data_IF_430141683962
#
_entry.id   IF_430141683962
#
_cell.length_a   1.000
_cell.length_b   1.000
_cell.length_c   1.000
_cell.angle_alpha   90.00
_cell.angle_beta   90.00
_cell.angle_gamma   90.00
#
_symmetry.space_group_name_H-M   'P 1'
#
loop_
_entity.id
_entity.type
_entity.pdbx_description
1 polymer ?
#
# COMPACT_ATOMS: atom_id res chain seq x y z
N UNK A 1 -12.27 -33.24 54.64
CA UNK A 1 -12.22 -32.03 54.32
C UNK A 1 -12.84 -31.67 52.95
N UNK A 2 -14.10 -30.91 52.73
CA UNK A 2 -14.86 -30.13 51.80
C UNK A 2 -14.29 -29.71 51.02
N UNK A 3 -13.58 -29.49 49.68
CA UNK A 3 -13.17 -28.81 48.70
C UNK A 3 -14.45 -27.72 48.63
N UNK A 4 -14.10 -26.30 48.27
CA UNK A 4 -15.33 -25.05 48.18
C UNK A 4 -14.61 -24.10 46.83
N UNK A 5 -15.49 -23.96 46.45
CA UNK A 5 -15.38 -22.69 45.19
C UNK A 5 -15.32 -21.39 45.64
N UNK A 6 -14.41 -20.78 45.78
CA UNK A 6 -14.28 -19.27 45.75
C UNK A 6 -14.00 -18.08 44.76
N UNK A 7 -15.00 -17.61 44.32
CA UNK A 7 -14.97 -16.50 43.06
C UNK A 7 -14.43 -15.45 43.17
N UNK A 8 -13.46 -14.83 42.26
CA UNK A 8 -12.58 -13.94 43.21
C UNK A 8 -13.58 -12.51 42.30
N UNK A 9 -12.87 -11.24 42.83
CA UNK A 9 -13.71 -10.22 42.02
C UNK A 9 -13.44 -9.61 40.90
N UNK A 10 -12.36 -10.48 40.56
CA UNK A 10 -11.62 -10.57 38.73
C UNK A 10 -12.64 -11.25 37.96
N UNK A 11 -13.59 -12.10 38.33
CA UNK A 11 -14.16 -12.91 37.75
C UNK A 11 -13.71 -15.20 37.87
N UNK A 12 -11.97 -14.83 38.00
CA UNK A 12 -11.67 -16.13 38.73
C UNK A 12 -12.33 -16.62 39.33
N UNK A 13 -12.26 -18.14 39.01
CA UNK A 13 -12.78 -19.33 40.09
C UNK A 13 -11.51 -20.46 40.80
N UNK A 14 -11.19 -20.46 41.94
CA UNK A 14 -10.46 -21.44 42.82
C UNK A 14 -11.19 -22.60 43.34
N UNK A 15 -10.91 -23.34 43.15
CA UNK A 15 -11.19 -24.50 44.08
C UNK A 15 -10.50 -24.40 45.36
N UNK A 16 -10.64 -24.74 46.83
CA UNK A 16 -9.77 -24.72 47.53
C UNK A 16 -10.22 -25.88 48.26
N UNK A 17 -9.13 -26.18 49.28
CA UNK A 17 -9.37 -27.68 50.11
C UNK A 17 -8.75 -26.50 50.80
N UNK A 18 -9.64 -26.17 52.01
CA UNK A 18 -8.95 -25.68 53.33
C UNK A 18 -8.17 -24.61 52.98
N UNK A 19 -6.61 -23.93 52.97
CA UNK A 19 -6.28 -22.76 52.58
C UNK A 19 -5.23 -23.45 51.66
N UNK A 20 -5.28 -24.42 50.75
CA UNK A 20 -4.66 -24.84 49.64
C UNK A 20 -5.72 -24.51 48.25
N UNK A 21 -5.13 -23.92 47.30
CA UNK A 21 -5.42 -23.62 46.35
C UNK A 21 -5.46 -25.19 45.38
N UNK A 22 -6.54 -25.78 45.15
CA UNK A 22 -6.10 -27.17 44.50
C UNK A 22 -6.73 -26.86 42.19
N UNK A 23 -7.13 -25.70 42.05
CA UNK A 23 -7.75 -25.71 40.99
C UNK A 23 -7.79 -23.87 40.82
N UNK A 24 -7.15 -23.27 39.62
CA UNK A 24 -7.52 -22.09 39.66
C UNK A 24 -8.03 -21.79 38.11
N UNK A 25 -9.30 -21.28 37.58
CA UNK A 25 -9.85 -21.03 36.18
C UNK A 25 -9.68 -19.47 36.14
N UNK A 26 -8.75 -19.01 35.33
CA UNK A 26 -8.69 -17.62 35.31
C UNK A 26 -9.81 -17.43 34.96
N UNK A 27 -9.63 -15.97 34.97
CA UNK A 27 -10.91 -14.82 34.57
C UNK A 27 -11.03 -14.55 33.33
N UNK A 28 -11.92 -15.35 32.14
CA UNK A 28 -11.49 -15.25 30.57
C UNK A 28 -11.98 -13.70 30.86
N UNK A 29 -11.04 -12.99 31.18
CA UNK A 29 -11.34 -11.46 30.32
C UNK A 29 -11.08 -11.57 28.74
N UNK A 30 -12.27 -11.03 28.22
CA UNK A 30 -12.23 -11.23 26.90
C UNK A 30 -11.35 -10.30 26.31
N UNK A 31 -10.48 -10.89 25.74
CA UNK A 31 -9.64 -9.98 24.52
C UNK A 31 -10.05 -9.01 24.08
N UNK A 32 -9.45 -7.74 24.10
CA UNK A 32 -9.93 -6.39 23.71
C UNK A 32 -9.77 -6.67 22.24
N UNK A 33 -11.04 -6.15 21.41
CA UNK A 33 -10.99 -5.85 19.92
C UNK A 33 -9.66 -6.08 19.28
N UNK A 34 -9.10 -4.95 19.70
CA UNK A 34 -7.96 -4.24 19.42
C UNK A 34 -6.29 -6.02 19.57
N UNK A 35 -6.91 -6.79 20.43
CA UNK A 35 -5.63 -7.34 20.55
C UNK A 35 -6.17 -9.05 19.85
N UNK A 36 -7.48 -8.91 19.24
CA UNK A 36 -7.75 -10.66 18.22
C UNK A 36 -6.58 -10.14 17.07
N UNK A 37 -5.88 -10.93 17.02
CA UNK A 37 -5.27 -11.67 15.86
C UNK A 37 -5.78 -11.81 14.56
N UNK A 38 -5.42 -10.69 13.76
CA UNK A 38 -6.45 -11.06 12.31
C UNK A 38 -5.71 -12.52 11.53
N UNK A 39 -7.24 -12.66 11.66
CA UNK A 39 -7.22 -14.05 10.88
C UNK A 39 -7.84 -13.76 9.44
N UNK A 40 -7.24 -14.06 8.22
CA UNK A 40 -7.40 -14.32 6.80
C UNK A 40 -8.62 -15.11 6.26
N UNK A 41 -8.74 -16.48 7.31
CA UNK A 41 -9.63 -17.00 6.93
C UNK A 41 -10.54 -16.89 7.84
N UNK A 42 -10.82 -16.11 8.84
CA UNK A 42 -12.17 -15.38 9.37
C UNK A 42 -12.86 -14.14 8.13
N UNK A 43 -11.64 -13.41 7.76
CA UNK A 43 -11.77 -12.49 6.71
C UNK A 43 -12.44 -12.93 5.40
N UNK A 44 -12.41 -14.38 5.16
CA UNK A 44 -13.01 -14.95 3.78
C UNK A 44 -14.27 -15.13 4.29
N UNK A 45 -14.39 -16.25 5.40
CA UNK A 45 -16.31 -16.41 6.04
C UNK A 45 -16.89 -15.14 5.83
N UNK A 46 -16.35 -13.62 6.73
CA UNK A 46 -16.87 -12.64 6.15
C UNK A 46 -17.29 -12.20 4.68
N UNK A 47 -16.40 -12.42 3.67
CA UNK A 47 -16.79 -12.07 2.34
C UNK A 47 -17.78 -13.07 1.84
N UNK A 48 -17.59 -14.17 2.15
CA UNK A 48 -18.69 -15.40 2.18
C UNK A 48 -20.18 -14.70 1.92
N UNK A 49 -20.19 -14.30 3.42
CA UNK A 49 -21.38 -13.78 3.68
C UNK A 49 -21.76 -12.38 3.10
N UNK A 50 -20.92 -11.66 3.13
CA UNK A 50 -20.98 -10.61 2.26
C UNK A 50 -21.84 -10.62 0.96
N UNK A 51 -21.24 -11.66 0.14
CA UNK A 51 -21.75 -11.89 -1.36
C UNK A 51 -22.76 -12.60 -1.10
N UNK A 52 -23.38 -13.72 0.28
CA UNK A 52 -24.75 -14.23 0.49
C UNK A 52 -26.08 -12.71 0.90
N UNK A 53 -25.80 -11.79 1.50
CA UNK A 53 -26.25 -10.63 1.91
C UNK A 53 -26.34 -9.89 0.59
N UNK A 54 -25.77 -9.46 -0.78
CA UNK A 54 -25.72 -8.79 -1.70
C UNK A 54 -26.62 -9.51 -2.02
N UNK A 55 -26.58 -11.23 -2.41
CA UNK A 55 -27.34 -11.86 -3.57
C UNK A 55 -28.76 -12.12 -3.06
N UNK A 56 -29.06 -12.55 -1.70
CA UNK A 56 -29.97 -13.09 -1.02
C UNK A 56 -30.71 -12.31 0.09
N UNK A 57 -29.90 -11.17 -0.08
CA UNK A 57 -30.40 -10.27 0.97
C UNK A 57 -29.72 -10.52 2.72
N UNK A 58 -30.67 -11.59 3.61
CA UNK A 58 -30.01 -12.34 5.10
C UNK A 58 -29.84 -13.72 5.18
N UNK A 59 -29.97 -14.18 4.46
CA UNK A 59 -30.12 -15.66 4.57
C UNK A 59 -30.14 -16.30 3.00
N UNK A 60 -29.37 -17.60 2.82
CA UNK A 60 -29.31 -18.44 2.03
C UNK A 60 -30.34 -19.11 1.75
N UNK A 61 -31.24 -18.54 0.70
CA UNK A 61 -32.66 -19.60 0.36
C UNK A 61 -32.88 -21.05 0.25
N UNK A 62 -34.12 -21.39 0.70
CA UNK A 62 -33.95 -22.89 1.20
C UNK A 62 -34.32 -23.58 -0.86
N UNK A 63 -33.05 -24.29 -1.68
CA UNK A 63 -33.55 -24.52 -2.72
C UNK A 63 -34.53 -25.38 -3.08
N UNK A 64 -35.11 -25.87 -1.87
CA UNK A 64 -35.97 -27.16 -2.07
C UNK A 64 -37.25 -26.86 -3.18
N UNK A 65 -37.10 -28.41 -4.39
CA UNK A 65 -38.27 -27.33 -5.59
C UNK A 65 -37.65 -26.27 -6.64
N UNK A 66 -36.49 -25.73 -6.47
CA UNK A 66 -35.85 -24.89 -7.46
C UNK A 66 -34.03 -25.41 -7.83
N UNK A 67 -33.21 -25.33 -9.07
CA UNK A 67 -32.48 -25.70 -9.46
C UNK A 67 -30.85 -25.51 -8.80
N UNK A 68 -31.25 -24.80 -7.85
CA UNK A 68 -30.48 -23.79 -7.21
C UNK A 68 -29.52 -24.32 -6.03
N UNK A 69 -30.01 -25.95 -6.03
CA UNK A 69 -29.45 -26.53 -4.78
C UNK A 69 -27.82 -26.56 -4.93
N UNK A 70 -27.03 -27.03 -6.27
CA UNK A 70 -25.56 -26.61 -6.06
C UNK A 70 -25.16 -25.90 -5.63
N UNK A 71 -25.52 -24.22 -5.51
CA UNK A 71 -25.33 -22.73 -5.62
C UNK A 71 -25.67 -22.48 -4.51
N UNK A 72 -26.47 -23.56 -3.24
CA UNK A 72 -26.46 -22.92 -2.38
C UNK A 72 -25.92 -23.49 -1.28
N UNK A 73 -25.61 -24.83 -1.07
CA UNK A 73 -24.46 -26.06 -0.99
C UNK A 73 -23.20 -25.23 -1.21
N UNK A 74 -22.92 -24.79 -2.31
CA UNK A 74 -21.41 -23.81 -2.62
C UNK A 74 -20.81 -23.19 -1.58
N UNK A 75 -22.41 -22.27 -1.24
CA UNK A 75 -21.73 -21.73 0.19
C UNK A 75 -20.98 -22.27 1.13
N UNK A 76 -21.91 -23.62 1.43
CA UNK A 76 -21.21 -24.17 2.80
C UNK A 76 -20.05 -24.86 2.76
N UNK A 77 -19.77 -25.56 0.65
CA UNK A 77 -18.08 -26.04 0.48
C UNK A 77 -17.98 -24.58 1.34
N UNK A 78 -17.66 -23.86 0.57
CA UNK A 78 -16.63 -22.11 0.65
C UNK A 78 -16.59 -22.33 1.99
N UNK A 79 -17.28 -22.69 3.01
CA UNK A 79 -17.18 -21.92 4.17
C UNK A 79 -16.03 -23.62 5.31
N UNK A 80 -16.89 -24.60 4.74
CA UNK A 80 -16.14 -25.75 4.84
C UNK A 80 -14.15 -25.88 4.70
N UNK A 81 -14.51 -25.11 3.27
CA UNK A 81 -12.86 -25.21 2.60
C UNK A 81 -12.38 -24.36 3.36
N UNK A 82 -12.84 -23.65 4.91
CA UNK A 82 -11.70 -22.45 5.04
C UNK A 82 -11.64 -22.85 6.64
N UNK A 83 -10.13 -23.68 6.64
CA UNK A 83 -10.02 -24.08 7.67
C UNK A 83 -9.48 -23.49 8.87
N UNK A 84 -9.31 -23.63 10.13
CA UNK A 84 -9.14 -23.03 11.83
C UNK A 84 -10.21 -21.36 11.76
N UNK A 85 -10.99 -21.22 10.87
CA UNK A 85 -12.49 -20.20 10.41
C UNK A 85 -13.72 -20.80 11.51
N UNK A 86 -14.74 -20.30 11.35
CA UNK A 86 -16.10 -20.60 12.32
C UNK A 86 -16.16 -22.18 11.97
N UNK A 87 -16.82 -23.02 12.66
CA UNK A 87 -17.07 -24.55 11.92
C UNK A 87 -18.80 -24.07 11.42
N UNK A 88 -18.91 -25.22 10.68
CA UNK A 88 -19.41 -24.95 8.96
C UNK A 88 -20.73 -25.47 9.94
N UNK A 89 -20.78 -26.38 10.95
CA UNK A 89 -22.13 -26.96 11.18
C UNK A 89 -22.68 -25.59 12.19
N UNK A 90 -22.33 -24.86 13.28
CA UNK A 90 -22.22 -23.36 13.98
C UNK A 90 -22.70 -22.60 12.92
N UNK A 91 -22.55 -22.29 11.82
CA UNK A 91 -22.54 -21.51 10.88
C UNK A 91 -23.59 -21.76 10.01
N UNK A 92 -24.18 -22.67 9.48
CA UNK A 92 -25.37 -23.06 9.00
C UNK A 92 -26.23 -22.95 9.59
N UNK A 93 -26.52 -23.37 10.58
CA UNK A 93 -27.94 -22.58 11.56
C UNK A 93 -28.13 -21.99 11.67
N UNK A 94 -27.19 -20.86 11.79
CA UNK A 94 -27.96 -19.09 10.93
C UNK A 94 -28.07 -19.10 9.87
N UNK A 95 -27.22 -19.35 8.49
CA UNK A 95 -26.77 -18.90 7.53
C UNK A 95 -27.90 -19.85 6.24
N UNK A 96 -28.37 -21.01 6.65
CA UNK A 96 -29.31 -22.13 6.19
C UNK A 96 -29.76 -22.66 6.91
N UNK A 97 -31.09 -22.64 7.97
CA UNK A 97 -31.37 -23.47 8.65
C UNK A 97 -32.17 -24.56 8.53
N UNK A 98 -32.64 -24.30 6.91
CA UNK A 98 -33.03 -25.72 5.61
C UNK A 98 -32.38 -26.45 5.28
N UNK A 99 -30.92 -26.44 5.62
CA UNK A 99 -30.27 -27.39 5.18
C UNK A 99 -30.18 -28.42 6.48
N UNK A 100 -30.23 -30.43 5.91
CA UNK A 100 -30.21 -31.22 6.41
C UNK A 100 -28.81 -31.37 6.99
N UNK A 101 -29.51 -31.56 8.81
CA UNK A 101 -27.77 -31.99 9.29
C UNK A 101 -26.99 -33.00 8.79
N UNK A 102 -27.70 -33.96 8.23
CA UNK A 102 -26.33 -35.34 7.46
C UNK A 102 -25.34 -34.54 6.22
N UNK A 103 -26.14 -33.90 5.26
CA UNK A 103 -25.35 -32.84 4.48
C UNK A 103 -24.65 -32.11 5.27
N UNK A 104 -24.89 -31.38 5.56
CA UNK A 104 -24.16 -29.92 6.51
C UNK A 104 -22.55 -30.85 7.31
N UNK A 105 -23.03 -31.70 7.90
CA UNK A 105 -22.20 -32.67 8.59
C UNK A 105 -20.98 -33.49 7.46
N UNK A 106 -21.55 -33.60 6.56
CA UNK A 106 -21.18 -34.38 5.51
C UNK A 106 -19.89 -33.51 4.13
N UNK A 107 -20.58 -32.32 4.37
CA UNK A 107 -19.92 -30.88 3.99
C UNK A 107 -18.55 -30.91 5.03
N UNK A 108 -18.68 -30.82 6.37
CA UNK A 108 -17.96 -30.21 7.63
C UNK A 108 -16.35 -31.34 7.22
N UNK A 109 -17.10 -32.49 6.93
CA UNK A 109 -16.08 -33.79 7.06
C UNK A 109 -14.82 -33.39 5.75
N UNK A 110 -14.98 -32.55 4.63
CA UNK A 110 -14.73 -32.85 3.61
C UNK A 110 -13.32 -31.17 3.51
N UNK A 111 -13.82 -30.63 4.60
CA UNK A 111 -12.99 -29.47 5.03
C UNK A 111 -12.16 -30.16 6.28
N UNK A 112 -12.64 -30.88 7.33
CA UNK A 112 -11.82 -32.01 8.57
C UNK A 112 -10.50 -32.40 7.93
N UNK A 113 -9.42 -31.76 8.47
CA UNK A 113 -7.92 -32.23 7.84
C UNK A 113 -7.56 -31.64 6.84
N UNK A 114 -7.93 -30.56 6.13
CA UNK A 114 -7.23 -29.54 4.91
C UNK A 114 -6.34 -28.62 6.46
N UNK A 115 -5.13 -28.78 5.89
CA UNK A 115 -4.35 -27.61 6.56
C UNK A 115 -4.17 -26.01 6.25
N UNK A 116 -5.06 -26.26 4.69
CA UNK A 116 -5.11 -25.26 3.91
C UNK A 116 -5.72 -24.87 3.11
N UNK A 117 -6.57 -23.16 3.24
CA UNK A 117 -7.68 -23.05 2.84
C UNK A 117 -7.87 -23.09 0.98
N UNK A 118 -8.70 -22.71 0.52
CA UNK A 118 -8.59 -23.18 -1.05
C UNK A 118 -8.10 -21.48 -1.28
N UNK A 119 -7.88 -22.33 -2.72
CA UNK A 119 -7.06 -20.93 -3.45
C UNK A 119 -8.31 -19.58 -3.75
N UNK A 120 -8.24 -18.55 -3.62
CA UNK A 120 -8.89 -17.71 -3.97
C UNK A 120 -10.16 -17.66 -5.15
N UNK A 121 -9.14 -17.84 -6.25
CA UNK A 121 -10.09 -18.55 -7.63
C UNK A 121 -10.63 -19.96 -7.52
N UNK A 122 -10.38 -20.57 -6.74
CA UNK A 122 -11.35 -21.36 -6.57
C UNK A 122 -12.22 -21.29 -5.87
N UNK A 123 -12.51 -20.81 -4.68
CA UNK A 123 -13.66 -20.26 -4.38
C UNK A 123 -14.29 -19.43 -5.23
N UNK A 124 -13.80 -18.15 -6.06
CA UNK A 124 -14.65 -17.61 -6.76
C UNK A 124 -15.24 -18.25 -7.98
N UNK A 125 -14.60 -19.52 -8.32
CA UNK A 125 -15.54 -20.54 -9.54
C UNK A 125 -16.50 -20.93 -8.52
N UNK A 126 -16.04 -21.81 -7.45
CA UNK A 126 -17.01 -22.26 -7.06
C UNK A 126 -18.96 -21.52 -6.35
N UNK A 127 -18.08 -20.48 -6.62
CA UNK A 127 -19.43 -19.26 -6.00
C UNK A 127 -19.96 -18.61 -6.99
N UNK A 128 -19.37 -18.37 -8.78
CA UNK A 128 -19.49 -17.82 -9.68
C UNK A 128 -19.14 -15.41 -9.29
N UNK A 129 -17.71 -15.89 -8.91
CA UNK A 129 -17.83 -14.42 -8.01
C UNK A 129 -17.02 -13.66 -9.74
N UNK A 130 -17.62 -12.75 -10.15
CA UNK A 130 -17.13 -11.82 -11.51
C UNK A 130 -16.48 -11.08 -10.94
N UNK A 131 -15.48 -10.36 -11.80
CA UNK A 131 -14.59 -9.12 -11.47
C UNK A 131 -15.59 -7.45 -11.26
N UNK A 132 -16.62 -7.70 -11.50
CA UNK A 132 -17.23 -6.59 -11.10
C UNK A 132 -17.86 -6.76 -9.72
N UNK A 133 -19.01 -7.62 -9.57
CA UNK A 133 -19.15 -8.18 -8.17
C UNK A 133 -17.92 -8.23 -6.86
N UNK A 134 -16.82 -8.81 -6.78
CA UNK A 134 -15.70 -8.86 -6.37
C UNK A 134 -15.15 -6.93 -6.08
N UNK A 135 -15.33 -6.27 -7.04
CA UNK A 135 -14.99 -4.91 -7.01
C UNK A 135 -15.90 -4.17 -6.44
N UNK A 136 -17.22 -4.09 -6.69
CA UNK A 136 -18.47 -3.63 -5.77
C UNK A 136 -17.73 -4.01 -4.05
N UNK A 137 -17.85 -5.41 -3.70
CA UNK A 137 -17.91 -5.93 -2.70
C UNK A 137 -16.69 -5.37 -2.06
N UNK A 138 -15.87 -5.03 -2.55
CA UNK A 138 -14.11 -5.18 -1.88
C UNK A 138 -13.96 -6.15 -1.44
N UNK A 139 -13.91 -7.74 -2.21
CA UNK A 139 -13.17 -8.73 -1.65
C UNK A 139 -11.84 -8.72 -2.41
N UNK A 140 -10.85 -8.91 -0.98
CA UNK A 140 -9.65 -9.08 -0.98
C UNK A 140 -9.39 -10.56 -0.71
N UNK A 141 -10.10 -11.63 -0.11
CA UNK A 141 -9.34 -12.65 0.13
C UNK A 141 -9.92 -13.70 -1.27
N UNK A 142 -11.78 -13.51 -1.59
CA UNK A 142 -11.86 -14.50 -3.22
C UNK A 142 -11.10 -14.21 -4.35
N UNK A 143 -11.25 -14.63 -5.40
CA UNK A 143 -10.80 -14.50 -6.57
C UNK A 143 -11.78 -13.72 -7.56
N UNK A 144 -11.38 -13.85 -8.73
CA UNK A 144 -12.65 -13.99 -9.95
C UNK A 144 -12.62 -14.45 -10.58
N UNK A 145 -13.71 -15.43 -11.03
CA UNK A 145 -14.15 -16.36 -11.88
C UNK A 145 -14.39 -15.88 -13.51
N UNK A 146 -13.92 -14.98 -13.95
CA UNK A 146 -14.75 -14.46 -15.47
C UNK A 146 -13.10 -13.58 -15.94
N UNK A 147 -12.02 -13.42 -14.95
CA UNK A 147 -10.07 -12.69 -15.08
C UNK A 147 -9.60 -13.49 -14.84
N UNK A 148 -8.50 -13.72 -15.91
CA UNK A 148 -7.15 -14.63 -15.15
C UNK A 148 -6.50 -13.59 -14.22
N UNK A 149 -5.69 -14.33 -13.48
CA UNK A 149 -5.21 -13.57 -12.08
C UNK A 149 -4.17 -13.27 -12.73
N UNK A 150 -3.38 -13.25 -13.97
CA UNK A 150 -2.62 -12.06 -14.56
C UNK A 150 -3.04 -10.76 -14.85
N UNK A 151 -4.06 -10.47 -15.85
CA UNK A 151 -4.99 -9.57 -16.15
C UNK A 151 -4.94 -9.20 -14.87
N UNK A 152 -5.78 -9.90 -13.50
CA UNK A 152 -6.45 -9.01 -12.55
C UNK A 152 -4.68 -8.17 -11.84
N UNK A 153 -3.95 -8.79 -11.62
CA UNK A 153 -2.59 -7.78 -10.99
C UNK A 153 -2.56 -7.04 -11.55
N UNK A 154 -2.49 -6.77 -12.93
CA UNK A 154 -1.92 -5.92 -14.12
C UNK A 154 -3.19 -4.42 -13.95
N UNK A 155 -4.45 -4.58 -13.79
CA UNK A 155 -5.22 -4.19 -13.32
C UNK A 155 -5.15 -3.52 -11.94
N UNK A 156 -4.95 -4.34 -10.96
CA UNK A 156 -4.84 -3.94 -9.66
C UNK A 156 -3.21 -2.68 -9.76
N UNK A 157 -2.35 -3.30 -10.31
CA UNK A 157 -0.95 -2.00 -10.67
C UNK A 157 -1.29 -0.70 -11.35
N UNK A 158 -2.51 -0.75 -12.13
CA UNK A 158 -3.01 0.37 -12.93
C UNK A 158 -3.58 1.19 -11.85
N UNK A 159 -4.63 0.55 -11.49
CA UNK A 159 -5.09 1.37 -10.35
C UNK A 159 -4.44 1.78 -8.91
N UNK A 160 -3.32 0.95 -8.47
CA UNK A 160 -2.25 1.61 -7.93
C UNK A 160 -1.61 2.78 -8.28
N UNK A 161 -0.96 2.95 -9.48
CA UNK A 161 -0.11 3.73 -10.63
C UNK A 161 -1.21 5.23 -10.44
N UNK A 162 -2.63 4.79 -10.36
CA UNK A 162 -2.92 5.98 -11.00
C UNK A 162 -3.56 6.83 -9.49
N UNK A 163 -4.19 6.10 -7.96
CA UNK A 163 -3.65 6.50 -6.81
C UNK A 163 -2.91 7.08 -6.62
N UNK A 164 -1.42 6.62 -6.42
CA UNK A 164 0.06 6.94 -6.36
C UNK A 164 0.17 8.56 -6.95
N UNK A 165 -0.54 8.51 -8.38
CA UNK A 165 -0.28 10.02 -9.26
C UNK A 165 -1.26 11.12 -8.46
N UNK A 166 -2.12 10.48 -8.04
CA UNK A 166 -3.98 11.59 -7.42
C UNK A 166 -3.05 11.98 -6.14
N UNK A 167 -2.31 11.01 -4.96
CA UNK A 167 -2.08 10.78 -4.17
C UNK A 167 -0.82 12.24 -4.45
N UNK A 168 0.29 12.16 -5.14
CA UNK A 168 1.12 13.11 -5.57
C UNK A 168 0.83 14.08 -5.91
N UNK A 169 0.16 14.34 -7.01
CA UNK A 169 -0.82 15.78 -7.32
C UNK A 169 -1.20 16.14 -6.12
N UNK A 170 -1.81 16.24 -5.23
CA UNK A 170 -2.46 16.47 -3.71
C UNK A 170 -1.59 16.68 -2.95
N UNK A 171 -0.62 16.15 -2.49
CA UNK A 171 0.79 16.58 -2.11
C UNK A 171 1.22 18.04 -2.08
N UNK A 172 1.37 17.67 -3.62
CA UNK A 172 2.35 18.69 -3.82
C UNK A 172 0.96 20.05 -4.41
N UNK A 173 -0.31 20.00 -4.53
CA UNK A 173 -1.36 21.24 -3.93
C UNK A 173 -0.91 21.94 -2.97
N UNK A 174 -1.34 20.50 -1.71
CA UNK A 174 -1.46 21.17 -0.11
C UNK A 174 0.08 21.45 0.19
N UNK A 175 1.02 21.48 -0.46
CA UNK A 175 2.95 22.08 -0.01
C UNK A 175 2.75 23.62 -0.92
N UNK A 176 1.17 23.74 -1.57
CA UNK A 176 1.39 25.07 -2.63
C UNK A 176 2.55 25.22 -3.68
N UNK A 177 2.65 23.83 -4.30
CA UNK A 177 3.76 23.89 -5.42
C UNK A 177 3.13 23.94 -6.62
N UNK A 178 3.30 25.52 -7.28
CA UNK A 178 3.11 25.69 -8.40
C UNK A 178 2.78 24.61 -9.62
N UNK A 179 1.42 24.51 -10.29
CA UNK A 179 1.37 23.27 -11.62
C UNK A 179 3.23 23.40 -12.39
N UNK A 180 3.28 22.42 -12.60
CA UNK A 180 4.54 22.49 -14.23
C UNK A 180 4.16 23.09 -15.14
N UNK A 181 2.65 23.48 -15.17
CA UNK A 181 3.28 24.53 -16.64
C UNK A 181 3.18 25.43 -16.25
N UNK A 182 3.17 26.37 -14.96
CA UNK A 182 3.46 27.50 -14.28
C UNK A 182 4.59 27.88 -14.48
N UNK A 183 4.96 26.61 -13.93
CA UNK A 183 6.90 26.67 -13.76
C UNK A 183 7.14 26.93 -15.20
N UNK A 184 7.25 25.94 -15.91
CA UNK A 184 7.78 26.06 -17.20
C UNK A 184 7.49 27.53 -17.60
N UNK A 185 6.20 28.01 -17.42
CA UNK A 185 5.98 29.57 -18.30
C UNK A 185 6.63 30.69 -17.51
N UNK A 186 7.77 30.39 -16.13
CA UNK A 186 8.22 31.43 -15.32
C UNK A 186 9.59 30.92 -16.20
N UNK A 187 9.82 30.06 -16.60
CA UNK A 187 11.35 29.69 -17.22
C UNK A 187 11.80 30.29 -18.19
N UNK A 188 13.19 31.13 -18.02
CA UNK A 188 14.14 31.99 -19.24
C UNK A 188 13.89 31.48 -20.59
N UNK A 189 13.92 30.04 -20.42
CA UNK A 189 13.46 29.78 -21.60
C UNK A 189 12.17 29.92 -22.60
N UNK A 190 11.18 30.31 -21.46
CA UNK A 190 9.59 30.24 -21.91
C UNK A 190 9.81 31.72 -22.32
N UNK A 191 9.88 32.82 -21.32
CA UNK A 191 9.68 34.06 -21.46
C UNK A 191 10.93 34.62 -22.83
N UNK A 192 11.82 33.88 -22.66
CA UNK A 192 12.93 34.68 -23.68
C UNK A 192 13.38 36.03 -24.18
N UNK A 193 13.62 36.38 -22.82
CA UNK A 193 14.13 37.59 -22.94
C UNK A 193 14.96 38.72 -23.62
N UNK A 194 15.47 37.92 -24.32
CA UNK A 194 16.61 38.21 -25.42
C UNK A 194 15.58 38.31 -26.36
N UNK A 195 14.51 38.26 -27.18
CA UNK A 195 14.06 37.91 -27.75
C UNK A 195 13.36 39.82 -27.79
N UNK A 196 12.78 39.83 -26.41
CA UNK A 196 12.51 41.37 -25.91
C UNK A 196 13.86 42.63 -26.53
N UNK A 197 15.20 42.16 -25.96
CA UNK A 197 16.01 42.99 -26.53
C UNK A 197 16.56 42.84 -27.51
N UNK A 198 16.09 42.14 -28.85
CA UNK A 198 16.57 42.14 -29.82
C UNK A 198 17.98 41.12 -29.76
N UNK A 199 18.56 40.42 -29.00
CA UNK A 199 20.20 39.92 -28.99
C UNK A 199 19.95 38.74 -29.19
N UNK A 200 20.90 37.80 -29.31
CA UNK A 200 20.64 35.90 -29.44
C UNK A 200 20.84 35.76 -28.04
N UNK A 201 19.87 34.32 -28.05
CA UNK A 201 19.85 33.66 -26.38
C UNK A 201 21.63 33.61 -25.74
N UNK A 202 22.57 33.47 -26.75
CA UNK A 202 23.99 33.09 -26.68
C UNK A 202 24.08 34.56 -25.94
N UNK A 203 24.58 35.67 -26.43
CA UNK A 203 24.90 36.85 -26.54
C UNK A 203 23.87 37.03 -25.01
N UNK A 204 23.04 37.49 -24.32
CA UNK A 204 22.06 37.67 -23.41
C UNK A 204 22.28 36.78 -22.24
N UNK A 205 22.79 35.28 -21.94
CA UNK A 205 23.72 34.69 -20.95
C UNK A 205 24.70 35.39 -21.05
N UNK A 206 25.94 35.55 -21.76
CA UNK A 206 26.95 35.97 -22.19
C UNK A 206 27.06 37.49 -21.04
N UNK A 207 26.29 38.43 -21.42
CA UNK A 207 26.06 39.71 -20.58
C UNK A 207 25.78 39.28 -19.43
N UNK A 208 24.85 38.75 -18.67
CA UNK A 208 24.51 37.91 -17.26
C UNK A 208 25.67 37.98 -16.92
N UNK A 209 26.27 37.16 -17.20
CA UNK A 209 27.50 36.50 -16.89
C UNK A 209 28.68 37.42 -16.32
N UNK A 210 28.78 38.45 -17.47
CA UNK A 210 29.75 39.48 -17.36
C UNK A 210 29.35 40.84 -16.25
N UNK A 211 27.93 40.68 -16.09
CA UNK A 211 27.66 41.61 -14.80
C UNK A 211 28.00 40.45 -13.10
N UNK A 212 28.14 39.31 -13.21
CA UNK A 212 28.20 38.24 -12.51
C UNK A 212 29.75 38.34 -11.98
N UNK A 213 30.52 38.01 -13.42
CA UNK A 213 32.15 38.56 -13.23
C UNK A 213 32.47 39.48 -12.79
N UNK A 214 32.23 40.56 -11.80
CA UNK A 214 32.80 41.59 -11.44
C UNK A 214 34.51 41.30 -10.64
N UNK A 215 35.43 41.90 -11.50
CA UNK A 215 37.00 41.20 -10.62
C UNK A 215 37.22 40.98 -9.59
N UNK A 216 36.99 39.64 -9.04
CA UNK A 216 37.37 39.56 -7.79
C UNK A 216 38.68 39.70 -7.36
N UNK A 217 38.44 40.97 -6.34
CA UNK A 217 39.56 41.41 -5.62
C UNK A 217 40.68 40.79 -5.14
N UNK A 218 41.79 41.01 -5.82
CA UNK A 218 42.93 40.32 -5.38
C UNK A 218 43.63 41.04 -4.76
N UNK A 219 43.28 40.84 -3.38
CA UNK A 219 44.31 41.04 -2.61
C UNK A 219 45.59 41.11 -2.34
N UNK A 220 46.38 41.90 -3.24
CA UNK A 220 47.94 41.80 -3.11
C UNK A 220 48.54 42.25 -1.64
N UNK A 221 48.81 40.65 -1.01
CA UNK A 221 49.18 41.00 0.43
C UNK A 221 50.97 41.73 0.15
N UNK A 222 50.91 42.66 0.33
CA UNK A 222 52.53 43.20 -0.07
C UNK A 222 53.09 43.21 1.45
N UNK A 223 52.78 42.79 2.46
CA UNK A 223 53.63 43.03 3.95
C UNK A 223 53.72 41.47 4.68
N UNK A 224 54.83 40.95 4.21
CA UNK A 224 55.61 40.11 4.53
C UNK A 224 56.51 41.49 5.58
N UNK A 225 56.51 40.63 6.91
CA UNK A 225 57.04 41.24 7.93
C UNK A 225 56.12 42.38 8.36
N UNK A 226 55.45 42.30 9.75
CA UNK A 226 55.20 43.03 10.99
C UNK A 226 55.25 42.47 12.20
N UNK A 227 55.16 42.66 13.03
CA UNK A 227 56.07 42.23 13.98
C UNK A 227 54.77 41.79 14.90
N UNK A 228 55.09 40.43 15.90
CA UNK A 228 53.57 40.54 16.94
C UNK A 228 53.34 41.44 17.99
N UNK A 229 52.85 41.97 18.42
CA UNK A 229 52.57 42.50 19.53
C UNK A 229 51.02 42.40 19.99
N UNK A 230 50.37 42.51 21.39
CA UNK A 230 49.50 41.77 21.91
C UNK A 230 48.41 42.18 22.09
N UNK A 231 47.05 41.68 22.34
CA UNK A 231 45.68 41.94 22.57
C UNK A 231 45.10 43.76 22.79
N UNK A 232 43.47 43.89 21.51
CA UNK A 232 42.83 44.19 22.36
C UNK A 232 41.57 43.80 21.49
N UNK A 233 41.00 43.18 22.03
CA UNK A 233 39.41 42.87 21.06
C UNK A 233 38.33 43.55 21.53
N UNK A 234 37.92 44.72 20.38
CA UNK A 234 36.78 45.52 21.19
C UNK A 234 35.37 43.89 20.74
N UNK A 235 34.46 44.38 21.98
CA UNK A 235 33.60 43.36 21.73
C UNK A 235 32.77 43.56 20.82
N UNK A 236 32.04 42.71 19.89
CA UNK A 236 31.19 42.66 19.47
C UNK A 236 29.92 41.39 20.14
N UNK A 237 28.38 42.26 20.18
CA UNK A 237 27.23 41.22 20.84
C UNK A 237 27.34 40.15 19.66
N UNK A 238 27.18 38.59 20.04
CA UNK A 238 26.71 37.22 19.44
C UNK A 238 25.18 37.38 18.83
N UNK A 239 25.26 37.03 17.55
CA UNK A 239 24.41 37.15 16.98
C UNK A 239 23.67 35.71 17.25
N UNK A 240 21.96 35.78 17.44
CA UNK A 240 20.97 34.65 17.79
C UNK A 240 21.27 33.32 16.91
N UNK A 241 21.34 32.37 17.96
CA UNK A 241 21.51 30.44 17.12
C UNK A 241 21.03 30.66 15.83
N UNK A 242 21.40 30.45 14.80
CA UNK A 242 20.36 29.11 13.40
C UNK A 242 20.11 27.98 14.05
N UNK A 243 19.08 27.86 13.89
CA UNK A 243 18.36 26.62 14.48
C UNK A 243 19.04 25.61 13.01
N UNK A 244 19.67 24.75 13.77
CA UNK A 244 19.88 23.37 12.80
C UNK A 244 18.92 22.37 12.68
N UNK A 245 18.10 22.60 11.97
CA UNK A 245 17.16 21.58 11.30
C UNK A 245 18.13 20.07 11.05
N UNK A 246 18.27 19.15 11.74
CA UNK A 246 18.91 17.91 12.04
C UNK A 246 18.58 16.91 11.34
N UNK A 247 19.24 16.88 9.64
CA UNK A 247 18.69 15.68 8.85
C UNK A 247 19.13 14.17 10.17
N UNK A 248 18.49 13.42 10.25
CA UNK A 248 18.69 12.26 10.84
C UNK A 248 18.79 11.39 9.96
N UNK A 249 19.93 11.13 8.85
CA UNK A 249 20.29 9.99 8.33
C UNK A 249 20.28 8.99 8.92
N UNK A 250 19.69 8.08 9.57
CA UNK A 250 19.90 6.53 10.08
C UNK A 250 19.89 5.66 9.08
N UNK A 251 20.66 4.52 9.02
CA UNK A 251 21.72 3.36 8.04
C UNK A 251 19.94 2.45 7.93
N UNK A 252 20.55 1.19 6.72
CA UNK A 252 20.09 0.18 6.91
C UNK A 252 19.53 -0.27 5.36
N UNK A 253 21.01 -0.18 4.61
CA UNK A 253 21.22 -0.79 3.07
C UNK A 253 22.69 -1.89 3.35
N UNK A 254 22.89 -2.79 3.83
CA UNK A 254 23.90 -3.67 3.41
C UNK A 254 23.89 -4.23 2.64
N UNK A 255 25.15 -4.74 1.49
CA UNK A 255 25.12 -4.62 0.37
C UNK A 255 24.92 -5.81 -0.51
N UNK A 256 24.63 -5.75 -1.54
CA UNK A 256 24.69 -6.85 -2.27
C UNK A 256 25.58 -6.73 -3.59
N UNK A 257 27.06 -6.50 -3.52
CA UNK A 257 27.69 -7.10 -4.81
C UNK A 257 26.98 -8.22 -5.65
N UNK A 258 26.98 -8.28 -7.15
CA UNK A 258 26.65 -9.21 -8.01
C UNK A 258 26.47 -8.43 -9.48
N UNK A 259 27.28 -8.76 -10.06
CA UNK A 259 27.89 -8.40 -11.40
C UNK A 259 26.32 -8.62 -12.49
N UNK A 260 26.63 -7.67 -13.05
CA UNK A 260 25.79 -7.02 -13.93
C UNK A 260 26.33 -6.04 -15.06
N UNK A 261 25.99 -6.55 -16.81
CA UNK A 261 26.86 -6.20 -17.54
C UNK A 261 26.60 -4.92 -18.26
N UNK A 262 27.81 -4.08 -18.24
CA UNK A 262 27.07 -2.30 -18.49
C UNK A 262 26.52 -2.43 -19.92
N UNK A 263 25.29 -1.89 -19.51
CA UNK A 263 24.30 -1.16 -20.33
C UNK A 263 25.25 -1.00 -21.96
N UNK A 264 25.31 -1.60 -23.13
CA UNK A 264 25.71 -1.24 -24.77
C UNK A 264 24.14 -0.74 -25.16
N UNK A 265 24.41 0.56 -25.86
CA UNK A 265 23.63 0.62 -27.34
C UNK A 265 22.47 1.73 -27.22
N UNK A 266 22.53 2.66 -26.56
CA UNK A 266 21.54 3.91 -27.38
C UNK A 266 21.88 3.78 -28.78
N UNK A 267 20.87 3.72 -29.45
CA UNK A 267 20.86 4.26 -31.01
C UNK A 267 20.60 4.95 -31.07
N UNK A 268 21.13 5.92 -31.09
CA UNK A 268 21.16 7.82 -31.90
C UNK A 268 20.67 7.37 -33.66
N UNK A 269 19.26 7.93 -34.27
CA UNK A 269 19.10 7.64 -35.09
C UNK A 269 19.91 8.97 -35.69
N UNK A 270 20.19 8.87 -37.14
CA UNK A 270 20.92 9.69 -37.88
C UNK A 270 19.83 10.62 -38.15
N UNK A 271 19.98 12.03 -38.04
CA UNK A 271 19.35 13.09 -38.66
C UNK A 271 19.74 13.60 -40.15
N UNK A 272 19.51 13.00 -41.09
CA UNK A 272 19.75 13.53 -42.54
C UNK A 272 19.07 14.27 -42.92
N UNK A 273 19.24 15.93 -42.99
CA UNK A 273 19.09 17.23 -43.74
C UNK A 273 18.43 16.86 -45.05
N UNK A 274 17.76 17.08 -46.33
CA UNK A 274 17.50 16.65 -47.81
C UNK A 274 18.42 17.60 -48.62
N UNK A 275 17.86 17.45 -49.59
CA UNK A 275 18.43 18.77 -50.61
C UNK A 275 16.83 18.34 -51.84
N UNK A 276 16.36 19.07 -52.39
CA UNK A 276 15.38 19.81 -53.25
C UNK A 276 15.74 18.89 -55.07
N UNK A 277 14.78 18.66 -55.48
CA UNK A 277 14.85 18.96 -56.93
C UNK A 277 15.18 17.47 -57.77
N UNK A 278 14.50 17.82 -59.07
CA UNK A 278 13.45 18.33 -59.94
C UNK A 278 13.08 17.39 -61.13
N UNK A 279 11.62 18.03 -61.51
CA UNK A 279 11.64 17.13 -62.89
C UNK A 279 10.93 15.80 -62.90
N UNK A 280 10.19 14.85 -64.40
CA UNK A 280 9.36 15.36 -65.07
C UNK A 280 8.78 14.27 -65.53
N UNK A 281 7.45 14.12 -66.24
CA UNK A 281 6.60 13.82 -67.21
C UNK A 281 6.13 12.41 -66.95
N UNK A 282 5.61 11.83 -66.81
CA UNK A 282 4.57 11.05 -67.72
C UNK A 282 3.51 10.26 -67.00
#
# INVERSE_FOLDING_TARGET
>A
MKATTKKKRDGSEQVMLGKVIMKEKPARKRARRQEWDFSRELLRVREIEKIIRFRHGSRIPDPSGTDDVDTCLAYLRAVAMTPRSQDVVSWSSKWAPWADPVTVQSIAKLGSGRKWMLKADAVAKLLDVTMSLRTALGLHTIGACDMATAERKDLAKANKRERDKGRQERKRRELGMVDRKSQQAQTLAATKPWEAEGMSRRTWFYRQKRDCTAMSRVEINRNGDTSVQPASQPDFPPAPPQVQIGQSRVAGLSGGLGHHAPAGFQGAAPHGSGDSRDEEAA
#
